data_IF_997133099741
#
_entry.id   IF_997133099741
#
_cell.length_a   1.000
_cell.length_b   1.000
_cell.length_c   1.000
_cell.angle_alpha   90.00
_cell.angle_beta   90.00
_cell.angle_gamma   90.00
#
_symmetry.space_group_name_H-M   'P 1'
#
loop_
_entity.id
_entity.type
_entity.pdbx_description
1 polymer ?
#
# COMPACT_ATOMS: atom_id res chain seq x y z
N UNK A 1 23.11 -16.44 10.89
CA UNK A 1 22.94 -17.15 10.33
C UNK A 1 21.87 -16.33 8.78
N UNK A 2 21.94 -16.39 7.59
CA UNK A 2 20.47 -15.59 6.81
C UNK A 2 20.05 -16.96 6.59
N UNK A 3 18.90 -17.18 7.26
CA UNK A 3 18.15 -18.56 6.98
C UNK A 3 17.73 -18.35 6.01
N UNK A 4 17.68 -19.11 4.70
CA UNK A 4 16.86 -19.44 3.45
C UNK A 4 15.41 -19.17 3.80
N UNK A 5 14.52 -18.30 3.43
CA UNK A 5 13.07 -17.91 3.62
C UNK A 5 12.07 -19.30 2.87
N UNK A 6 13.02 -19.80 1.63
CA UNK A 6 12.36 -21.14 1.29
C UNK A 6 12.82 -22.23 1.79
N UNK A 7 13.86 -22.28 2.99
CA UNK A 7 13.70 -23.39 3.62
C UNK A 7 12.67 -23.65 4.68
N UNK A 8 12.55 -22.17 5.59
CA UNK A 8 11.57 -22.05 6.29
C UNK A 8 10.21 -22.59 6.33
N UNK A 9 9.28 -22.08 5.13
CA UNK A 9 8.40 -22.17 3.97
C UNK A 9 7.90 -23.58 3.94
N UNK A 10 8.99 -24.23 3.43
CA UNK A 10 8.94 -26.05 3.05
C UNK A 10 9.05 -26.41 4.60
N UNK A 11 9.71 -26.14 5.60
CA UNK A 11 9.22 -26.77 6.89
C UNK A 11 8.10 -26.54 7.43
N UNK A 12 7.58 -25.36 7.18
CA UNK A 12 6.36 -25.73 8.01
C UNK A 12 5.07 -26.12 7.05
N UNK A 13 5.26 -25.81 5.64
CA UNK A 13 4.26 -26.73 5.29
C UNK A 13 4.63 -28.39 5.03
N UNK A 14 5.22 -29.25 5.30
CA UNK A 14 5.98 -30.13 5.81
C UNK A 14 4.89 -30.67 7.08
N UNK A 15 4.76 -29.91 7.94
CA UNK A 15 3.80 -30.37 9.05
C UNK A 15 2.37 -29.67 9.25
N UNK A 16 2.07 -29.63 8.01
CA UNK A 16 0.88 -28.87 7.80
C UNK A 16 -0.65 -30.17 7.03
N UNK A 17 -1.89 -30.21 7.83
CA UNK A 17 -2.27 -30.96 7.09
C UNK A 17 -2.27 -31.08 5.22
N UNK A 18 -2.58 -31.68 4.28
CA UNK A 18 -2.56 -31.78 3.18
C UNK A 18 -4.12 -30.67 2.66
N UNK A 19 -4.64 -29.99 3.02
CA UNK A 19 -5.62 -29.24 2.71
C UNK A 19 -5.10 -27.95 2.67
N UNK A 20 -4.36 -27.51 3.87
CA UNK A 20 -3.88 -26.11 4.50
C UNK A 20 -2.37 -26.01 3.36
N UNK A 21 -2.15 -27.16 3.21
CA UNK A 21 -1.18 -26.97 1.81
C UNK A 21 -1.47 -26.66 0.73
N UNK A 22 -2.89 -27.18 0.36
CA UNK A 22 -3.23 -26.40 -1.00
C UNK A 22 -3.60 -25.12 -0.93
N UNK A 23 -3.94 -24.62 0.11
CA UNK A 23 -4.70 -23.34 0.89
C UNK A 23 -3.02 -22.33 0.46
N UNK A 24 -2.15 -22.79 0.89
CA UNK A 24 -0.61 -22.34 0.88
C UNK A 24 -0.37 -22.15 -0.55
N UNK A 25 -0.19 -23.37 -1.41
CA UNK A 25 -0.16 -23.72 -2.80
C UNK A 25 -0.97 -22.55 -3.55
N UNK A 26 -2.45 -22.06 -3.48
CA UNK A 26 -2.92 -21.25 -4.11
C UNK A 26 -2.24 -19.84 -3.73
N UNK A 27 -2.38 -19.79 -2.63
CA UNK A 27 -1.58 -18.19 -2.16
C UNK A 27 -0.47 -18.06 -2.82
N UNK A 28 0.58 -19.11 -2.77
CA UNK A 28 1.69 -18.69 -3.45
C UNK A 28 1.51 -18.09 -5.35
N UNK A 29 0.53 -19.20 -6.05
CA UNK A 29 0.31 -18.97 -7.50
C UNK A 29 -0.14 -17.67 -7.51
N UNK A 30 -0.85 -17.38 -6.26
CA UNK A 30 -2.12 -15.80 -6.64
C UNK A 30 -0.66 -14.84 -6.93
N UNK A 31 0.30 -15.03 -5.32
CA UNK A 31 1.44 -13.97 -5.35
C UNK A 31 2.31 -13.66 -6.38
N UNK A 32 2.70 -15.14 -7.27
CA UNK A 32 3.59 -15.10 -8.23
C UNK A 32 3.09 -14.23 -9.14
N UNK A 33 1.78 -14.65 -9.67
CA UNK A 33 1.13 -13.74 -10.73
C UNK A 33 0.91 -12.08 -11.05
N UNK A 34 0.79 -11.98 -9.02
CA UNK A 34 -0.05 -10.31 -8.56
C UNK A 34 1.59 -9.76 -9.64
N UNK A 35 1.25 -9.19 -10.14
CA UNK A 35 2.38 -8.06 -10.68
C UNK A 35 1.69 -6.92 -10.05
N UNK A 36 2.48 -6.16 -9.01
CA UNK A 36 2.37 -4.79 -8.42
C UNK A 36 1.60 -4.04 -9.36
N UNK A 37 0.39 -3.91 -9.87
CA UNK A 37 -0.61 -2.88 -10.70
C UNK A 37 -1.07 -1.75 -9.88
N UNK A 38 0.05 -0.61 -10.26
CA UNK A 38 -0.06 0.63 -9.86
C UNK A 38 -0.27 1.40 -11.36
N UNK A 39 -1.30 2.46 -11.36
CA UNK A 39 -1.74 3.50 -12.21
C UNK A 39 -0.42 4.21 -12.49
N UNK A 40 0.54 3.72 -13.50
CA UNK A 40 1.93 4.77 -14.13
C UNK A 40 1.31 6.31 -13.87
N UNK A 41 2.40 7.07 -13.22
CA UNK A 41 2.64 8.28 -12.71
C UNK A 41 1.84 9.07 -14.07
N UNK A 42 2.55 8.97 -15.06
CA UNK A 42 2.28 9.74 -16.50
C UNK A 42 0.45 9.34 -16.56
N UNK A 43 -0.54 8.55 -16.60
CA UNK A 43 -1.84 8.70 -16.42
C UNK A 43 -2.16 9.50 -15.23
N UNK A 44 -1.72 10.03 -14.53
CA UNK A 44 -2.48 10.71 -13.41
C UNK A 44 -2.44 12.13 -14.24
N UNK A 45 -0.98 12.65 -14.88
CA UNK A 45 -1.15 13.96 -14.96
C UNK A 45 -2.16 14.47 -15.61
N UNK A 46 -3.28 13.81 -16.08
CA UNK A 46 -4.81 14.52 -16.30
C UNK A 46 -5.19 15.28 -15.15
N UNK A 47 -4.91 15.05 -13.91
CA UNK A 47 -5.60 15.38 -12.38
C UNK A 47 -4.79 16.34 -12.11
N UNK A 48 -3.30 16.67 -12.94
CA UNK A 48 -3.22 18.23 -12.69
C UNK A 48 -3.71 19.34 -12.59
N UNK A 49 -3.52 20.03 -11.79
CA UNK A 49 -4.54 20.98 -11.41
C UNK A 49 -6.21 21.28 -12.09
N UNK A 50 -6.69 20.28 -12.16
CA UNK A 50 -7.90 19.84 -12.12
C UNK A 50 -8.19 19.98 -10.99
N UNK A 51 -8.38 21.27 -9.61
CA UNK A 51 -9.35 20.91 -8.75
C UNK A 51 -9.75 22.48 -8.76
N UNK A 52 -11.15 22.63 -8.92
CA UNK A 52 -12.21 24.06 -9.19
C UNK A 52 -11.45 24.62 -8.53
N UNK A 53 -11.38 26.20 -8.79
CA UNK A 53 -11.24 27.14 -7.37
C UNK A 53 -11.77 27.08 -6.32
N UNK A 54 -13.09 26.79 -6.70
CA UNK A 54 -13.95 27.10 -5.22
C UNK A 54 -13.45 25.87 -4.31
N UNK A 55 -13.12 24.79 -4.40
CA UNK A 55 -12.77 23.76 -3.53
C UNK A 55 -11.55 23.63 -3.07
N UNK A 56 -10.84 24.43 -4.16
CA UNK A 56 -9.04 24.93 -3.39
C UNK A 56 -9.45 26.01 -1.99
N UNK A 57 -10.79 26.86 -2.15
CA UNK A 57 -11.15 27.61 -1.36
C UNK A 57 -11.53 27.07 -0.05
N UNK A 58 -12.25 25.87 -0.06
CA UNK A 58 -12.93 25.17 0.94
C UNK A 58 -11.82 24.28 1.69
N UNK A 59 -11.20 24.12 0.66
CA UNK A 59 -9.84 22.94 1.45
C UNK A 59 -9.03 23.85 2.15
N UNK A 60 -8.48 25.44 1.42
CA UNK A 60 -7.77 26.20 2.53
C UNK A 60 -8.15 26.63 3.72
N UNK A 61 -9.62 26.95 3.90
CA UNK A 61 -10.57 27.26 4.75
C UNK A 61 -10.57 26.34 5.91
N UNK A 62 -10.54 25.17 5.79
CA UNK A 62 -10.57 24.02 6.83
C UNK A 62 -9.33 23.51 6.83
N UNK A 63 -7.62 23.72 6.01
CA UNK A 63 -6.62 23.64 6.61
C UNK A 63 -6.55 24.72 7.78
N UNK A 64 -7.19 25.83 7.68
CA UNK A 64 -6.41 27.37 8.57
C UNK A 64 -7.64 27.02 9.88
N UNK A 65 -8.63 26.51 9.65
CA UNK A 65 -9.58 26.07 10.89
C UNK A 65 -9.63 24.90 11.67
N UNK A 66 -9.44 23.81 11.58
CA UNK A 66 -9.29 22.99 11.89
C UNK A 66 -8.36 21.96 11.97
N UNK A 67 -7.08 22.24 10.96
CA UNK A 67 -5.50 21.62 11.05
C UNK A 67 -4.78 21.97 11.76
N UNK A 68 -4.61 21.38 12.58
CA UNK A 68 -4.03 21.46 13.76
C UNK A 68 -2.23 22.75 13.01
N UNK A 69 -2.37 24.47 13.64
CA UNK A 69 -1.50 24.78 13.76
C UNK A 69 -0.11 24.69 14.20
N UNK A 70 1.12 24.52 13.30
CA UNK A 70 2.37 24.40 13.64
C UNK A 70 2.95 25.67 14.31
N UNK A 71 2.96 25.52 15.70
CA UNK A 71 3.39 26.22 16.10
C UNK A 71 5.02 26.40 15.74
N UNK A 72 5.34 27.99 15.36
CA UNK A 72 6.95 27.65 14.52
C UNK A 72 7.74 28.12 15.75
N UNK A 73 7.60 28.43 17.10
CA UNK A 73 8.50 28.64 18.32
C UNK A 73 8.25 27.45 18.96
N UNK A 74 7.31 26.39 18.78
CA UNK A 74 7.18 24.95 19.87
C UNK A 74 9.09 23.95 19.72
N UNK A 75 10.12 24.85 19.06
CA UNK A 75 11.08 24.01 19.21
C UNK A 75 12.34 24.94 19.46
#
# INVERSE_FOLDING_TARGET
MNISIIDEVIEQLKAMPQDLQWQVLEFARILAKSQVRGTPGKKLLRFAASIPPDDLQLMREAIEQDCEQVDINEW
#
